data_IF_421616350851
#
_entry.id   IF_421616350851
#
_cell.length_a   1.000
_cell.length_b   1.000
_cell.length_c   1.000
_cell.angle_alpha   90.00
_cell.angle_beta   90.00
_cell.angle_gamma   90.00
#
_symmetry.space_group_name_H-M   'P 1'
#
loop_
_entity.id
_entity.type
_entity.pdbx_description
1 polymer ?
#
# COMPACT_ATOMS: atom_id res chain seq x y z
N UNK A 1 22.21 -29.66 -8.63
CA UNK A 1 20.84 -29.60 -8.11
C UNK A 1 20.58 -27.74 -7.87
N UNK A 2 20.08 -27.52 -8.72
CA UNK A 2 19.81 -25.92 -7.76
C UNK A 2 18.69 -25.97 -6.95
N UNK A 3 19.65 -24.99 -6.09
CA UNK A 3 19.03 -24.66 -4.31
C UNK A 3 17.69 -23.68 -5.60
N UNK A 4 16.25 -24.14 -4.72
CA UNK A 4 15.66 -22.98 -5.14
C UNK A 4 15.65 -21.96 -3.77
N UNK A 5 16.54 -21.17 -3.97
CA UNK A 5 16.32 -19.99 -2.84
C UNK A 5 14.77 -19.04 -3.33
N UNK A 6 14.23 -19.59 -1.71
CA UNK A 6 13.28 -19.28 -1.49
C UNK A 6 13.56 -17.63 -1.92
N UNK A 7 12.80 -16.51 -2.60
CA UNK A 7 12.67 -14.82 -2.40
C UNK A 7 13.12 -14.94 -1.23
N UNK A 8 13.98 -13.75 -0.46
CA UNK A 8 14.16 -13.41 0.97
C UNK A 8 12.67 -12.83 1.35
N UNK A 9 12.14 -13.37 2.48
CA UNK A 9 10.68 -12.48 3.02
C UNK A 9 10.74 -11.23 3.30
N UNK A 10 10.34 -10.37 2.48
CA UNK A 10 10.20 -9.18 2.52
C UNK A 10 9.89 -8.74 3.95
N UNK A 11 11.08 -7.78 4.22
CA UNK A 11 11.41 -7.12 5.89
C UNK A 11 9.96 -6.37 6.20
N UNK A 12 9.27 -6.23 6.72
CA UNK A 12 7.98 -5.71 7.40
C UNK A 12 8.27 -4.12 6.60
N UNK A 13 9.22 -3.49 6.11
CA UNK A 13 9.68 -2.02 5.89
C UNK A 13 9.32 -2.19 4.50
N UNK A 14 9.57 -2.97 4.10
CA UNK A 14 9.82 -3.01 2.50
C UNK A 14 8.52 -3.71 2.10
N UNK A 15 7.94 -4.23 2.94
CA UNK A 15 6.48 -5.22 2.50
C UNK A 15 5.24 -3.64 2.87
N UNK A 16 5.83 -3.11 3.73
CA UNK A 16 4.90 -1.73 3.80
C UNK A 16 5.39 -0.94 2.73
N UNK A 17 6.11 -0.58 2.06
CA UNK A 17 6.75 0.32 0.97
C UNK A 17 6.18 -0.11 -0.30
N UNK A 18 6.12 -1.30 -0.60
CA UNK A 18 5.20 -2.77 -1.38
C UNK A 18 4.22 -2.22 -1.60
N UNK A 19 3.17 -1.87 -0.54
CA UNK A 19 1.53 -1.86 -0.35
C UNK A 19 1.27 -0.13 -0.35
N UNK A 20 2.52 0.65 0.13
CA UNK A 20 2.02 1.87 -0.38
C UNK A 20 2.17 2.37 -1.85
N UNK A 21 3.28 2.10 -2.71
CA UNK A 21 3.41 1.83 -3.92
C UNK A 21 2.32 1.75 -4.76
N UNK A 22 1.89 0.10 -3.91
CA UNK A 22 0.73 -0.26 -5.26
C UNK A 22 -0.78 0.18 -5.06
N UNK A 23 -0.74 0.74 -3.53
CA UNK A 23 -2.18 2.03 -3.55
C UNK A 23 -2.26 2.91 -4.09
N UNK A 24 -0.84 3.64 -3.94
CA UNK A 24 -0.60 4.95 -4.55
C UNK A 24 -1.45 4.72 -6.58
N UNK A 25 -0.65 3.98 -6.97
CA UNK A 25 -0.70 3.73 -8.81
C UNK A 25 -2.38 3.24 -8.68
N UNK A 26 -2.68 2.81 -7.36
CA UNK A 26 -4.65 2.62 -7.78
C UNK A 26 -5.21 3.46 -7.66
N UNK A 27 -5.18 4.30 -6.91
CA UNK A 27 -5.45 5.63 -7.02
C UNK A 27 -5.62 6.38 -8.03
N UNK A 28 -3.98 6.74 -8.18
CA UNK A 28 -3.87 7.31 -9.80
C UNK A 28 -4.61 6.91 -10.48
N UNK A 29 -4.78 5.43 -10.87
CA UNK A 29 -5.43 4.78 -11.90
C UNK A 29 -7.05 5.62 -12.46
N UNK A 30 -7.71 4.80 -11.03
CA UNK A 30 -9.24 5.94 -10.60
C UNK A 30 -9.50 7.09 -10.41
N UNK A 31 -8.48 7.93 -10.45
CA UNK A 31 -8.34 9.39 -10.31
C UNK A 31 -9.07 10.01 -9.21
N UNK A 32 -9.02 9.25 -8.38
CA UNK A 32 -9.80 9.44 -6.96
C UNK A 32 -9.36 10.86 -6.03
N UNK A 33 -10.36 11.30 -5.72
CA UNK A 33 -9.66 12.53 -5.21
C UNK A 33 -10.70 12.36 -3.93
N UNK A 34 -11.62 11.46 -3.41
CA UNK A 34 -12.54 11.57 -2.13
C UNK A 34 -11.48 10.69 -1.23
N UNK A 35 -11.41 10.87 -0.06
CA UNK A 35 -10.77 10.79 1.11
C UNK A 35 -11.40 9.24 1.54
N UNK A 36 -12.51 9.31 1.15
CA UNK A 36 -13.33 8.02 1.58
C UNK A 36 -13.05 6.59 0.96
N UNK A 37 -12.63 7.36 -0.50
CA UNK A 37 -12.49 5.90 -1.53
C UNK A 37 -11.24 5.62 -1.79
N UNK A 38 -9.74 6.69 -1.58
CA UNK A 38 -8.59 6.27 -0.79
C UNK A 38 -8.67 5.72 0.09
N UNK A 39 -9.83 5.56 0.93
CA UNK A 39 -9.34 4.63 2.05
C UNK A 39 -10.19 3.17 1.86
N UNK A 40 -10.81 3.44 1.11
CA UNK A 40 -11.41 2.33 0.35
C UNK A 40 -10.47 1.26 -0.34
N UNK A 41 -9.74 2.02 -1.39
CA UNK A 41 -8.77 1.60 -2.15
C UNK A 41 -7.71 0.64 -1.31
N UNK A 42 -6.93 1.98 -0.58
CA UNK A 42 -5.84 1.38 0.61
C UNK A 42 -6.12 0.19 1.34
N UNK A 43 -7.37 -0.03 1.85
CA UNK A 43 -8.24 -1.23 2.47
C UNK A 43 -8.07 -2.75 1.80
N UNK A 44 -8.30 -2.29 0.59
CA UNK A 44 -8.85 -3.46 -0.25
C UNK A 44 -6.94 -3.60 -1.01
N UNK A 45 -5.84 -2.70 -0.84
CA UNK A 45 -4.68 -2.96 -1.08
C UNK A 45 -4.04 -4.15 0.13
N UNK A 46 -4.32 -3.73 1.00
CA UNK A 46 -3.51 -3.91 2.68
C UNK A 46 -3.93 -5.55 2.93
N UNK A 47 -5.66 -5.78 2.83
CA UNK A 47 -6.09 -6.92 3.39
C UNK A 47 -5.34 -7.74 4.64
N UNK A 48 -5.84 -6.36 5.86
CA UNK A 48 -5.38 -6.49 6.96
C UNK A 48 -3.76 -6.91 7.54
N UNK A 49 -3.24 -6.80 6.23
CA UNK A 49 -1.29 -7.19 6.42
C UNK A 49 -0.73 -6.44 7.47
N UNK A 50 -1.59 -4.91 7.93
CA UNK A 50 -0.94 -3.43 8.75
C UNK A 50 -1.74 -3.76 9.59
N UNK A 51 -1.03 -3.46 10.73
CA UNK A 51 -2.08 -2.80 11.55
C UNK A 51 -2.38 -1.60 11.50
N UNK A 52 -3.73 -1.09 12.10
CA UNK A 52 -4.67 -0.03 12.02
C UNK A 52 -3.51 1.39 12.03
N UNK A 53 -2.78 1.81 12.75
CA UNK A 53 -1.57 2.64 13.05
C UNK A 53 -1.03 2.80 11.37
N UNK A 54 -0.51 2.13 11.07
CA UNK A 54 0.41 1.85 10.24
C UNK A 54 -0.84 1.79 8.41
N UNK A 55 -1.74 1.55 8.59
CA UNK A 55 -2.78 1.73 7.54
C UNK A 55 -3.37 2.99 7.11
N UNK A 56 -3.35 3.87 8.84
CA UNK A 56 -3.53 5.48 8.61
C UNK A 56 -2.46 5.99 7.80
N UNK A 57 -1.19 5.47 8.48
CA UNK A 57 0.41 6.37 7.60
C UNK A 57 -0.09 6.33 6.29
N UNK A 58 -0.79 5.06 6.11
CA UNK A 58 -0.10 4.39 4.61
C UNK A 58 -1.37 5.51 3.38
N UNK A 59 -2.68 5.41 4.41
CA UNK A 59 -3.76 6.40 3.82
C UNK A 59 -3.35 8.03 4.01
N UNK A 60 -2.45 8.31 4.80
CA UNK A 60 -2.28 10.19 4.92
C UNK A 60 -0.96 10.30 3.57
N UNK A 61 -0.14 9.04 3.39
CA UNK A 61 0.41 9.28 1.88
C UNK A 61 0.04 9.70 1.35
N UNK A 62 -0.66 8.26 0.59
CA UNK A 62 -1.34 8.25 -0.26
C UNK A 62 -2.04 9.53 -0.91
N UNK A 63 -3.07 9.60 0.12
CA UNK A 63 -3.75 11.00 0.20
C UNK A 63 -3.07 12.52 -0.56
N UNK A 64 -2.05 12.49 0.36
CA UNK A 64 -1.30 13.19 0.37
C UNK A 64 -0.25 13.44 -1.48
N UNK A 65 0.12 12.31 -2.11
CA UNK A 65 0.37 11.94 -3.02
C UNK A 65 -0.89 12.27 -4.52
N UNK A 66 -1.80 12.26 -3.86
CA UNK A 66 -2.88 12.26 -5.25
C UNK A 66 -3.72 13.62 -5.20
N UNK A 67 -2.95 14.52 -4.28
CA UNK A 67 -3.66 15.78 -4.10
C UNK A 67 -2.85 16.94 -4.59
N UNK A 68 -1.54 16.23 -5.12
CA UNK A 68 -0.08 17.42 -6.04
C UNK A 68 -0.60 16.87 -7.69
#
# INVERSE_FOLDING_TARGET
>A
MRENRLPPVPQPTARRQQLTLIAAARVSACRTTSSQQITDIVRVTVDDEVDTTTFRAIVAEVGGTAQR
#
